data_IF_665053552195
#
_entry.id   IF_665053552195
#
_cell.length_a   1.000
_cell.length_b   1.000
_cell.length_c   1.000
_cell.angle_alpha   90.00
_cell.angle_beta   90.00
_cell.angle_gamma   90.00
#
_symmetry.space_group_name_H-M   'P 1'
#
loop_
_entity.id
_entity.type
_entity.pdbx_description
1 polymer ?
#
# COMPACT_ATOMS: atom_id res chain seq x y z
N UNK A 1 1.80 -11.36 -18.07
CA UNK A 1 0.95 -12.29 -18.43
C UNK A 1 0.59 -12.65 -19.77
N UNK A 2 0.76 -13.67 -20.27
CA UNK A 2 0.50 -14.62 -21.57
C UNK A 2 1.69 -13.78 -22.36
N UNK A 3 3.21 -13.85 -21.72
CA UNK A 3 4.14 -13.92 -22.56
C UNK A 3 4.28 -12.36 -23.48
N UNK A 4 3.10 -11.05 -22.78
CA UNK A 4 2.82 -9.96 -23.31
C UNK A 4 3.30 -8.95 -22.18
N UNK A 5 3.69 -7.57 -22.90
CA UNK A 5 4.26 -6.46 -21.94
C UNK A 5 3.24 -5.91 -21.10
N UNK A 6 2.70 -5.99 -19.94
CA UNK A 6 1.60 -5.29 -19.28
C UNK A 6 2.43 -3.99 -18.15
N UNK A 7 1.19 -3.73 -18.22
CA UNK A 7 1.65 -1.97 -17.59
C UNK A 7 2.10 -0.74 -18.22
N UNK A 8 1.71 0.38 -17.79
CA UNK A 8 1.89 1.33 -18.74
C UNK A 8 2.63 2.71 -17.48
N UNK A 9 3.48 3.40 -17.89
CA UNK A 9 4.13 4.38 -16.93
C UNK A 9 3.05 5.68 -17.41
N UNK A 10 2.19 6.04 -15.98
CA UNK A 10 1.72 7.28 -15.98
C UNK A 10 2.42 8.86 -16.17
N UNK A 11 3.87 8.55 -15.64
CA UNK A 11 4.99 9.22 -15.74
C UNK A 11 6.35 8.83 -16.05
N UNK A 12 7.09 9.49 -16.73
CA UNK A 12 8.17 9.30 -16.94
C UNK A 12 9.18 8.72 -15.59
N UNK A 13 9.76 7.93 -15.54
CA UNK A 13 10.42 7.62 -14.11
C UNK A 13 11.53 8.55 -13.72
N UNK A 14 12.36 8.85 -14.55
CA UNK A 14 13.55 10.53 -14.58
C UNK A 14 12.09 11.74 -14.08
N UNK A 15 11.20 11.96 -14.60
CA UNK A 15 10.51 13.01 -14.59
C UNK A 15 9.89 12.79 -12.71
N UNK A 16 9.61 11.82 -12.71
CA UNK A 16 9.17 11.34 -11.10
C UNK A 16 10.14 11.38 -10.35
N UNK A 17 11.12 11.08 -10.51
CA UNK A 17 12.07 11.04 -9.40
C UNK A 17 12.30 12.31 -9.10
N UNK A 18 12.60 13.38 -10.09
CA UNK A 18 12.61 14.95 -10.39
C UNK A 18 11.63 15.38 -9.10
N UNK A 19 10.61 14.95 -9.15
CA UNK A 19 9.38 15.90 -8.55
C UNK A 19 9.54 15.29 -6.99
N UNK A 20 9.86 13.61 -6.85
CA UNK A 20 10.18 13.06 -5.49
C UNK A 20 11.35 14.04 -4.67
N UNK A 21 12.20 14.48 -5.37
CA UNK A 21 13.16 15.17 -4.70
C UNK A 21 12.93 16.77 -4.37
N UNK A 22 12.07 17.39 -5.17
CA UNK A 22 11.72 18.60 -4.99
C UNK A 22 10.55 18.85 -4.08
N UNK A 23 9.65 18.26 -3.90
CA UNK A 23 8.64 17.84 -2.59
C UNK A 23 9.36 17.42 -1.66
N UNK A 24 10.42 16.53 -1.59
CA UNK A 24 11.21 16.15 -0.39
C UNK A 24 12.13 16.90 0.23
N UNK A 25 12.41 17.69 -0.25
CA UNK A 25 13.23 19.02 -0.08
C UNK A 25 12.81 19.90 0.34
N UNK A 26 11.71 20.14 -0.35
CA UNK A 26 10.56 21.29 0.33
C UNK A 26 9.91 20.76 1.37
N UNK A 27 10.06 20.28 2.13
CA UNK A 27 9.60 19.80 3.52
C UNK A 27 8.19 18.52 3.77
N UNK A 28 7.80 18.22 2.15
CA UNK A 28 6.34 17.90 2.00
C UNK A 28 6.13 16.40 1.93
N UNK A 29 5.16 16.19 2.70
CA UNK A 29 4.73 14.40 3.00
C UNK A 29 4.29 14.03 1.86
N UNK A 30 4.95 12.71 0.80
CA UNK A 30 4.12 12.25 -0.17
C UNK A 30 3.06 11.32 0.11
N UNK A 31 2.18 11.05 -0.48
CA UNK A 31 1.41 10.30 -1.28
C UNK A 31 1.51 9.93 -2.41
N UNK A 32 1.89 8.15 -2.96
CA UNK A 32 2.53 8.13 -4.21
C UNK A 32 1.82 6.88 -4.55
N UNK A 33 1.07 7.13 -6.11
CA UNK A 33 0.49 5.73 -6.41
C UNK A 33 1.54 5.26 -7.10
N UNK A 34 1.28 3.34 -6.73
CA UNK A 34 2.29 2.38 -7.39
C UNK A 34 1.19 1.26 -7.62
N UNK A 35 1.26 0.74 -8.40
CA UNK A 35 0.67 -1.06 -8.79
C UNK A 35 1.54 -1.65 -8.89
N UNK A 36 2.19 -1.66 -9.92
CA UNK A 36 3.47 -2.83 -10.36
C UNK A 36 4.55 -2.74 -9.41
N UNK A 37 5.11 -4.02 -9.90
CA UNK A 37 6.56 -4.15 -8.65
C UNK A 37 7.35 -2.92 -9.47
N UNK A 38 7.41 -2.76 -10.55
CA UNK A 38 8.57 -2.30 -11.08
C UNK A 38 8.15 -0.53 -10.87
N UNK A 39 6.79 -0.43 -10.69
CA UNK A 39 7.19 1.12 -10.16
C UNK A 39 7.06 1.67 -9.05
N UNK A 40 6.63 0.50 -8.17
CA UNK A 40 7.33 0.77 -6.33
C UNK A 40 8.77 0.40 -6.41
N UNK A 41 9.58 -0.06 -7.29
CA UNK A 41 11.46 -0.17 -7.36
C UNK A 41 11.46 1.63 -7.71
N UNK A 42 10.61 1.58 -8.52
CA UNK A 42 11.54 2.86 -9.14
C UNK A 42 10.62 4.29 -7.82
N UNK A 43 10.07 4.28 -7.04
CA UNK A 43 10.04 5.05 -6.19
C UNK A 43 10.57 4.81 -5.01
N UNK A 44 11.22 3.46 -4.56
CA UNK A 44 12.15 3.31 -3.51
C UNK A 44 13.55 3.64 -4.25
N UNK A 45 13.84 3.77 -4.87
CA UNK A 45 15.05 4.43 -5.77
C UNK A 45 15.23 6.02 -5.70
N UNK A 46 13.78 6.47 -6.02
CA UNK A 46 13.66 7.96 -6.15
C UNK A 46 13.64 8.20 -4.14
N UNK A 47 13.11 7.96 -3.52
CA UNK A 47 13.13 7.73 -2.24
C UNK A 47 14.45 8.04 -1.24
N UNK A 48 14.82 6.73 -1.94
CA UNK A 48 16.66 6.23 -1.69
C UNK A 48 17.66 7.81 -1.63
N UNK A 49 17.48 7.84 -2.97
CA UNK A 49 18.14 9.21 -3.47
C UNK A 49 17.96 10.30 -3.02
N UNK A 50 16.65 11.34 -2.34
CA UNK A 50 15.96 11.66 -1.81
C UNK A 50 17.00 11.69 -0.28
N UNK A 51 16.65 10.38 0.33
CA UNK A 51 17.00 10.59 1.60
C UNK A 51 18.57 10.68 1.87
N UNK A 52 19.38 10.07 0.61
CA UNK A 52 20.64 10.59 0.85
C UNK A 52 21.38 11.74 0.45
N UNK A 53 20.15 12.67 -0.06
CA UNK A 53 20.60 14.12 -0.50
C UNK A 53 20.49 15.00 0.63
N UNK A 54 19.24 14.58 0.91
CA UNK A 54 18.96 15.40 1.94
C UNK A 54 18.07 14.64 3.16
N UNK A 55 18.56 14.11 4.05
CA UNK A 55 17.79 13.36 4.89
C UNK A 55 16.74 13.67 6.00
N UNK A 56 15.61 13.19 6.14
CA UNK A 56 14.46 13.73 6.61
C UNK A 56 14.24 12.29 7.99
N UNK A 57 14.32 12.23 9.23
CA UNK A 57 14.00 11.13 10.12
C UNK A 57 12.67 10.67 10.06
N UNK A 58 11.59 11.38 9.90
CA UNK A 58 10.06 11.31 9.80
C UNK A 58 9.17 11.50 8.75
N UNK A 59 9.89 10.80 7.49
CA UNK A 59 8.87 11.41 6.26
C UNK A 59 8.15 11.28 6.00
N UNK A 60 7.75 10.24 6.51
CA UNK A 60 6.66 8.74 6.49
C UNK A 60 6.03 8.92 4.83
N UNK A 61 6.91 9.35 4.02
CA UNK A 61 6.16 9.12 2.22
C UNK A 61 5.60 7.79 2.38
N UNK A 62 4.39 7.86 1.54
CA UNK A 62 3.54 6.40 1.68
C UNK A 62 3.48 5.92 0.33
N UNK A 63 3.55 4.88 0.03
CA UNK A 63 3.15 4.32 -1.29
C UNK A 63 2.23 3.91 -1.30
N UNK A 64 0.61 4.45 -2.23
CA UNK A 64 -0.46 4.18 -2.31
C UNK A 64 -0.65 3.50 -3.39
N UNK A 65 -1.45 2.13 -2.80
CA UNK A 65 -2.38 0.64 -3.61
C UNK A 65 -0.71 -0.56 -3.11
N UNK A 66 0.34 0.42 -3.85
CA UNK A 66 1.44 -0.90 -3.89
C UNK A 66 0.81 -2.20 -3.80
N UNK A 67 0.03 -2.39 -5.11
CA UNK A 67 -0.46 -3.50 -4.91
C UNK A 67 0.28 -5.20 -5.44
N UNK A 68 1.59 -4.93 -6.09
CA UNK A 68 1.88 -6.18 -6.54
C UNK A 68 3.67 -6.05 -5.96
N UNK A 69 3.73 -4.99 -4.46
CA UNK A 69 5.28 -4.97 -3.57
C UNK A 69 5.41 -6.47 -3.35
N UNK A 70 6.64 -6.86 -3.36
CA UNK A 70 7.15 -7.75 -2.99
C UNK A 70 7.91 -7.70 -1.24
N UNK A 71 8.20 -8.82 -0.70
CA UNK A 71 8.88 -8.92 1.15
C UNK A 71 10.25 -8.24 1.12
N UNK A 72 10.97 -8.23 -0.73
CA UNK A 72 12.32 -7.26 -0.50
C UNK A 72 12.22 -5.83 -0.69
N UNK A 73 10.80 -5.25 -1.35
CA UNK A 73 10.23 -4.37 -0.91
C UNK A 73 9.97 -3.50 -0.15
N UNK A 74 9.22 -4.00 0.86
CA UNK A 74 8.51 -3.65 2.31
C UNK A 74 9.58 -3.45 2.76
N UNK A 75 10.71 -4.36 3.07
CA UNK A 75 12.27 -4.29 3.83
C UNK A 75 12.61 -3.14 3.76
N UNK A 76 12.99 -2.66 2.05
CA UNK A 76 13.67 -1.29 1.72
C UNK A 76 12.74 -0.24 2.19
N UNK A 77 11.34 -0.90 2.11
CA UNK A 77 10.55 0.76 2.89
C UNK A 77 10.55 0.75 4.36
N UNK A 78 10.83 -0.13 5.25
CA UNK A 78 10.68 0.26 6.45
C UNK A 78 12.08 0.38 6.64
N UNK A 79 13.21 0.07 5.96
CA UNK A 79 15.10 0.85 6.02
C UNK A 79 14.88 2.35 5.45
N UNK A 80 13.87 2.81 5.01
CA UNK A 80 13.90 3.87 4.52
C UNK A 80 12.85 5.30 4.70
N UNK A 81 11.67 4.05 6.03
CA UNK A 81 11.12 5.32 7.14
C UNK A 81 9.86 5.46 6.33
N UNK A 82 9.53 4.79 5.19
CA UNK A 82 8.34 5.18 4.46
C UNK A 82 7.11 4.16 5.32
N UNK A 83 6.25 4.20 4.43
CA UNK A 83 5.06 3.61 5.09
C UNK A 83 4.33 3.14 3.67
N UNK A 84 3.19 2.12 3.62
CA UNK A 84 2.23 1.81 3.05
C UNK A 84 0.65 1.79 2.95
N UNK A 85 -0.04 2.08 1.94
CA UNK A 85 -1.28 2.16 2.27
C UNK A 85 -1.81 1.13 1.22
N UNK A 86 -2.43 -0.18 1.64
CA UNK A 86 -2.57 -1.28 0.65
C UNK A 86 -4.28 -0.75 0.19
N UNK A 87 -4.47 -1.50 -1.03
CA UNK A 87 -6.19 -1.33 -1.44
C UNK A 87 -6.81 -2.48 -1.55
N UNK A 88 -7.07 -2.81 0.24
CA UNK A 88 -7.61 -4.60 0.44
C UNK A 88 -8.71 -4.75 -0.55
N UNK A 89 -9.17 -3.76 -0.91
CA UNK A 89 -11.11 -4.23 -1.49
C UNK A 89 -10.76 -4.24 -2.83
N UNK A 90 -9.23 -4.16 -3.38
CA UNK A 90 -9.25 -4.58 -4.92
C UNK A 90 -9.20 -6.22 -5.05
N UNK A 91 -8.61 -6.69 -3.88
CA UNK A 91 -8.72 -8.47 -4.10
C UNK A 91 -10.54 -8.59 -4.24
N UNK A 92 -11.13 -8.02 -3.70
CA UNK A 92 -12.71 -8.50 -3.75
C UNK A 92 -13.10 -8.45 -5.11
N UNK A 93 -13.34 -6.90 -5.82
CA UNK A 93 -13.86 -6.38 -6.48
C UNK A 93 -12.88 -7.57 -8.09
N UNK A 94 -11.48 -7.26 -7.78
CA UNK A 94 -10.90 -7.26 -9.34
C UNK A 94 -10.15 -8.82 -9.29
N UNK A 95 -10.26 -9.54 -7.77
CA UNK A 95 -9.22 -10.62 -7.73
C UNK A 95 -9.25 -11.96 -8.95
N UNK A 96 -10.40 -12.32 -8.90
CA UNK A 96 -10.79 -13.11 -10.42
C UNK A 96 -10.04 -12.61 -11.38
N UNK A 97 -10.57 -11.16 -11.87
CA UNK A 97 -10.36 -10.61 -13.12
C UNK A 97 -8.19 -10.64 -12.87
N UNK A 98 -7.94 -10.47 -12.34
CA UNK A 98 -6.55 -10.65 -11.89
C UNK A 98 -5.86 -12.23 -12.21
N UNK A 99 -6.44 -13.20 -11.46
CA UNK A 99 -6.01 -14.17 -11.27
C UNK A 99 -5.86 -15.00 -12.69
N UNK A 100 -7.28 -14.69 -13.59
CA UNK A 100 -7.86 -15.26 -14.60
C UNK A 100 -7.14 -14.59 -16.26
N UNK A 101 -6.63 -13.95 -15.98
CA UNK A 101 -7.00 -12.51 -17.13
C UNK A 101 -5.57 -11.59 -17.28
N UNK A 102 -5.27 -10.72 -15.78
CA UNK A 102 -3.80 -10.16 -16.06
C UNK A 102 -2.82 -10.22 -15.63
N UNK A 103 -2.67 -10.78 -14.19
CA UNK A 103 -1.45 -11.27 -13.71
C UNK A 103 -1.35 -12.88 -13.73
N UNK A 104 -2.15 -13.68 -14.03
CA UNK A 104 -2.04 -15.14 -13.75
C UNK A 104 -2.25 -15.64 -12.18
N UNK A 105 -2.58 -16.83 -12.14
CA UNK A 105 -3.12 -17.05 -10.12
C UNK A 105 -1.85 -17.06 -9.40
N UNK A 106 -0.43 -17.01 -9.92
CA UNK A 106 0.91 -17.05 -8.58
C UNK A 106 1.23 -15.42 -8.51
N UNK A 107 0.83 -14.52 -9.06
CA UNK A 107 0.94 -13.13 -9.17
C UNK A 107 -0.18 -13.25 -8.25
N UNK A 108 -1.51 -13.03 -9.07
CA UNK A 108 -2.44 -12.76 -7.94
C UNK A 108 -3.12 -12.80 -6.86
N UNK A 109 -2.10 -14.38 -5.99
CA UNK A 109 -1.99 -14.81 -5.24
C UNK A 109 -1.25 -13.62 -3.70
N UNK A 110 -0.71 -12.58 -4.61
CA UNK A 110 0.55 -12.30 -3.35
C UNK A 110 -0.06 -10.45 -3.43
N UNK A 111 -0.93 -10.16 -4.62
CA UNK A 111 -1.15 -8.74 -4.36
C UNK A 111 -1.97 -8.30 -3.03
N UNK A 112 -1.49 -6.89 -3.06
CA UNK A 112 -1.97 -6.57 -1.67
C UNK A 112 -2.06 -6.90 -0.75
N UNK A 113 -0.60 -7.76 -0.23
CA UNK A 113 0.21 -8.62 0.29
C UNK A 113 0.40 -7.40 2.03
N UNK A 114 -0.83 -7.64 2.80
CA UNK A 114 -0.68 -7.16 4.29
C UNK A 114 -0.05 -7.96 5.32
N UNK A 115 -0.32 -9.20 5.40
CA UNK A 115 0.45 -10.00 6.13
C UNK A 115 1.87 -9.85 6.00
N UNK A 116 2.74 -9.83 4.59
CA UNK A 116 4.15 -9.62 4.33
C UNK A 116 4.05 -8.29 5.13
N UNK A 117 3.57 -7.11 4.33
CA UNK A 117 3.93 -5.56 5.20
C UNK A 117 4.16 -5.74 6.49
N UNK A 118 3.29 -6.38 7.60
CA UNK A 118 3.43 -6.62 9.02
C UNK A 118 4.43 -7.41 9.49
N UNK A 119 4.94 -8.20 8.73
CA UNK A 119 5.77 -9.30 8.81
C UNK A 119 7.14 -8.32 8.72
N UNK A 120 7.24 -7.55 7.63
CA UNK A 120 8.88 -6.65 7.55
C UNK A 120 8.41 -5.67 8.21
N UNK A 121 7.31 -5.16 9.38
CA UNK A 121 7.26 -4.09 9.71
C UNK A 121 7.19 -2.95 9.26
N UNK A 122 6.69 -2.61 8.11
CA UNK A 122 6.23 -1.44 7.32
C UNK A 122 5.30 -0.88 8.08
N UNK A 123 5.34 0.23 8.52
CA UNK A 123 3.96 0.87 9.28
C UNK A 123 2.57 1.07 8.10
N UNK A 124 1.79 0.25 8.63
CA UNK A 124 0.58 -0.42 7.23
C UNK A 124 -0.54 0.22 8.00
N UNK A 125 -1.14 1.05 6.18
CA UNK A 125 -2.65 1.15 6.14
C UNK A 125 -3.48 0.25 5.06
N UNK A 126 -4.88 1.18 5.17
CA UNK A 126 -5.48 -0.06 4.02
C UNK A 126 -6.85 1.25 3.61
N UNK A 127 -7.13 0.78 2.49
CA UNK A 127 -8.09 1.76 2.04
C UNK A 127 -9.10 0.96 0.99
N UNK A 128 -9.97 1.74 0.45
CA UNK A 128 -11.29 1.71 -0.37
C UNK A 128 -10.92 2.32 -2.02
N UNK A 129 -9.73 3.63 -1.78
CA UNK A 129 -9.71 3.83 -2.89
C UNK A 129 -11.31 4.74 -3.53
N UNK A 130 -11.74 5.58 -2.81
CA UNK A 130 -13.53 5.80 -2.54
C UNK A 130 -13.21 6.95 -3.62
N UNK A 131 -13.60 7.28 -4.34
CA UNK A 131 -14.98 6.73 -4.99
C UNK A 131 -14.72 5.19 -5.77
N UNK A 132 -13.71 4.77 -6.37
CA UNK A 132 -13.39 3.17 -7.09
C UNK A 132 -14.47 2.35 -6.60
N UNK A 133 -14.12 2.46 -5.44
CA UNK A 133 -14.83 1.35 -4.47
C UNK A 133 -15.30 1.92 -3.47
N UNK A 134 -16.86 1.46 -2.44
CA UNK A 134 -17.66 2.42 -1.33
C UNK A 134 -16.79 2.86 -0.52
N UNK A 135 -16.88 3.99 0.14
CA UNK A 135 -16.14 4.23 1.40
C UNK A 135 -16.79 3.40 2.49
N UNK A 136 -15.94 2.28 3.00
CA UNK A 136 -16.45 1.30 3.75
C UNK A 136 -15.81 0.88 4.64
N UNK A 137 -14.53 1.40 5.44
CA UNK A 137 -13.47 0.91 6.33
C UNK A 137 -13.41 -0.36 6.89
N UNK A 138 -14.82 -1.22 7.35
CA UNK A 138 -15.48 -2.13 8.15
C UNK A 138 -14.87 -3.31 6.97
N UNK A 139 -15.59 -3.04 5.81
CA UNK A 139 -15.48 -3.77 4.48
C UNK A 139 -14.38 -4.10 4.07
N UNK A 140 -13.23 -2.99 3.74
CA UNK A 140 -11.93 -2.79 3.54
C UNK A 140 -11.05 -4.23 4.65
N UNK A 141 -11.45 -3.91 5.82
CA UNK A 141 -10.70 -4.37 6.87
C UNK A 141 -11.16 -6.03 6.63
N UNK A 142 -12.68 -5.98 6.14
CA UNK A 142 -13.08 -7.37 5.85
C UNK A 142 -12.41 -8.39 4.53
N UNK A 143 -12.24 -7.21 3.63
CA UNK A 143 -11.34 -7.87 2.80
C UNK A 143 -10.04 -7.97 3.10
N UNK A 144 -8.91 -7.37 3.52
CA UNK A 144 -7.65 -8.12 4.46
C UNK A 144 -7.66 -9.34 5.30
N UNK A 145 -9.15 -9.66 5.91
CA UNK A 145 -8.95 -10.53 6.65
C UNK A 145 -9.58 -11.92 6.02
N UNK A 146 -10.29 -11.63 5.26
CA UNK A 146 -10.79 -12.97 4.73
C UNK A 146 -9.80 -13.18 3.42
N UNK A 147 -9.87 -12.48 2.39
CA UNK A 147 -9.31 -12.24 1.27
C UNK A 147 -10.00 -13.22 0.10
N UNK A 148 -11.39 -12.61 0.13
CA UNK A 148 -12.65 -13.16 -0.65
C UNK A 148 -12.61 -12.26 -2.02
N UNK A 149 -12.85 -12.89 -2.69
CA UNK A 149 -12.72 -12.60 -4.36
C UNK A 149 -14.82 -12.30 -4.48
N UNK A 150 -15.13 -12.01 -5.52
CA UNK A 150 -16.63 -11.69 -5.56
C UNK A 150 -17.10 -13.36 -6.05
N UNK A 151 -16.34 -14.32 -6.51
CA UNK A 151 -16.83 -15.10 -6.67
C UNK A 151 -16.78 -16.10 -5.64
N UNK A 152 -16.09 -15.32 -4.33
CA UNK A 152 -16.01 -16.40 -3.29
C UNK A 152 -14.62 -17.07 -3.12
N UNK A 153 -13.92 -16.92 -3.91
CA UNK A 153 -12.54 -17.57 -4.41
C UNK A 153 -11.63 -16.91 -2.99
N UNK A 154 -11.02 -17.93 -2.29
CA UNK A 154 -10.25 -17.16 -1.07
C UNK A 154 -8.59 -17.19 -2.24
N UNK A 155 -8.33 -15.91 -2.11
CA UNK A 155 -7.07 -15.27 -2.71
C UNK A 155 -5.60 -15.08 -1.96
N UNK A 156 -4.63 -15.95 -1.90
CA UNK A 156 -3.54 -15.53 -1.07
C UNK A 156 -3.92 -15.45 0.51
N UNK A 157 -4.29 -16.79 0.85
CA UNK A 157 -4.80 -16.60 2.11
C UNK A 157 -3.23 -16.92 3.24
N UNK A 158 -2.47 -17.13 2.27
CA UNK A 158 -1.17 -16.69 3.42
C UNK A 158 -0.86 -15.06 3.62
N UNK A 159 -1.73 -14.20 2.77
CA UNK A 159 -1.91 -13.20 3.16
C UNK A 159 -2.36 -12.15 3.96
N UNK A 160 -3.66 -13.33 4.40
CA UNK A 160 -4.71 -12.82 5.49
C UNK A 160 -3.68 -12.06 6.69
N UNK A 161 -4.55 -10.77 7.48
CA UNK A 161 -4.06 -10.26 8.54
C UNK A 161 -5.52 -10.61 9.38
N UNK A 162 -4.61 -10.34 11.29
CA UNK A 162 -5.86 -10.72 12.12
C UNK A 162 -6.92 -9.45 12.06
N UNK A 163 -8.10 -9.79 12.34
CA UNK A 163 -9.13 -8.72 12.58
C UNK A 163 -9.02 -7.56 13.39
N UNK A 164 -8.36 -7.60 14.42
CA UNK A 164 -7.35 -6.64 14.98
C UNK A 164 -6.44 -5.95 14.47
N UNK A 165 -5.26 -6.35 13.58
CA UNK A 165 -4.85 -5.52 12.77
C UNK A 165 -4.94 -5.43 11.49
N UNK A 166 -5.86 -5.53 11.28
CA UNK A 166 -7.03 -4.79 10.19
C UNK A 166 -7.43 -3.50 10.54
N UNK A 167 -8.47 -3.38 11.95
CA UNK A 167 -9.12 -2.61 12.42
C UNK A 167 -7.62 -1.53 12.77
N UNK A 168 -6.79 -1.71 13.32
CA UNK A 168 -5.39 -1.09 13.33
C UNK A 168 -5.20 -0.40 12.14
N UNK A 169 -5.16 -0.86 10.63
CA UNK A 169 -4.73 -0.46 9.77
C UNK A 169 -5.85 0.53 9.22
N UNK A 170 -7.09 0.02 9.57
CA UNK A 170 -8.22 1.28 8.87
C UNK A 170 -8.15 2.77 9.77
N UNK A 171 -7.47 2.31 11.48
CA UNK A 171 -7.87 3.78 11.74
C UNK A 171 -6.20 4.33 12.24
N UNK A 172 -5.72 3.62 14.00
CA UNK A 172 -4.38 4.36 13.62
C UNK A 172 -3.19 4.27 12.70
N UNK A 173 -3.48 3.01 12.03
CA UNK A 173 -2.41 3.29 10.96
C UNK A 173 -2.58 4.19 9.70
N UNK A 174 -3.80 4.44 9.24
CA UNK A 174 -4.46 5.53 8.65
C UNK A 174 -4.19 6.95 8.82
N UNK A 175 -4.48 6.77 10.39
CA UNK A 175 -3.92 8.00 10.80
C UNK A 175 -2.11 8.70 10.57
N UNK A 176 -1.38 7.37 11.36
CA UNK A 176 0.00 7.57 11.27
C UNK A 176 0.22 7.93 9.73
N UNK A 177 -0.16 7.20 8.65
CA UNK A 177 0.18 7.90 7.15
C UNK A 177 0.20 8.87 6.78
N UNK A 178 -1.18 9.52 7.76
CA UNK A 178 -1.16 11.24 7.17
C UNK A 178 -0.58 11.83 8.39
N UNK A 179 -0.08 11.32 9.20
CA UNK A 179 0.65 12.27 10.55
C UNK A 179 -0.15 12.93 11.31
N UNK A 180 -1.51 12.24 11.39
CA UNK A 180 -2.46 12.62 12.11
C UNK A 180 -2.95 11.71 13.48
N UNK A 181 -1.90 10.92 13.91
CA UNK A 181 -2.03 10.00 14.70
C UNK A 181 -2.06 10.47 16.33
N UNK A 182 -1.48 11.55 16.26
CA UNK A 182 -1.62 12.52 17.49
C UNK A 182 -2.97 13.42 17.40
N UNK A 183 -3.97 13.00 16.86
CA UNK A 183 -5.08 13.95 16.88
C UNK A 183 -6.22 12.96 16.72
N UNK A 184 -6.40 11.91 16.15
CA UNK A 184 -7.51 10.91 15.45
C UNK A 184 -6.96 9.21 15.37
N UNK A 185 -7.65 8.67 15.18
CA UNK A 185 -7.08 6.91 14.79
C UNK A 185 -7.42 5.83 16.24
N UNK A 186 -7.50 6.75 16.92
CA UNK A 186 -7.62 6.07 18.53
C UNK A 186 -8.95 5.52 18.75
N UNK A 187 -9.28 4.04 19.21
CA UNK A 187 -9.93 3.50 20.00
C UNK A 187 -10.60 3.40 21.25
N UNK A 188 -9.79 5.00 22.14
CA UNK A 188 -9.91 4.69 23.13
C UNK A 188 -11.33 5.42 24.22
N UNK A 189 -11.36 5.16 25.59
CA UNK A 189 -12.55 5.56 26.02
C UNK A 189 -12.18 7.80 25.89
N UNK A 190 -13.10 8.17 25.28
CA UNK A 190 -12.52 9.74 24.88
C UNK A 190 -12.47 10.19 24.55
N UNK A 191 -11.91 9.28 23.29
CA UNK A 191 -11.13 9.33 22.15
C UNK A 191 -12.60 10.28 21.13
N UNK A 192 -12.19 11.41 20.56
CA UNK A 192 -13.16 11.76 19.11
C UNK A 192 -12.77 11.03 17.89
N UNK A 193 -14.37 10.76 17.52
CA UNK A 193 -13.84 10.37 16.25
C UNK A 193 -14.26 11.38 15.01
#
# INVERSE_FOLDING_TARGET
YNGKPNGLWNMDPTQLAELVMDYHRAGMHLHIHTNGDEASEVMLDAVEAAQETHYRPDHRHTLQHCQMADASQFRRMKNLGMCVNLFANHLHYWGDQHAGITMGPDRARRMDACATALREGVPLAIHSDAPVTPMAPLFTAWCATNRLTASGVTLGPEERISAEAALRAVTLGAAYTLRMDHLVGSIEPVSYT
#
